data_IF_972927065359
#
_entry.id   IF_972927065359
#
_cell.length_a   1.000
_cell.length_b   1.000
_cell.length_c   1.000
_cell.angle_alpha   90.00
_cell.angle_beta   90.00
_cell.angle_gamma   90.00
#
_symmetry.space_group_name_H-M   'P 1'
#
loop_
_entity.id
_entity.type
_entity.pdbx_description
1 polymer ?
#
# COMPACT_ATOMS: atom_id res chain seq x y z
N UNK A 1 19.45 8.18 22.41
CA UNK A 1 19.72 8.40 21.22
C UNK A 1 20.10 10.52 20.53
N UNK A 2 19.00 11.22 21.03
CA UNK A 2 19.18 12.55 20.55
C UNK A 2 20.37 13.45 21.80
N UNK A 3 20.56 12.96 22.60
CA UNK A 3 20.86 13.42 24.36
C UNK A 3 22.47 12.88 23.79
N UNK A 4 22.56 11.59 23.19
CA UNK A 4 23.90 11.14 22.94
C UNK A 4 24.62 11.34 22.18
N UNK A 5 24.02 12.03 20.84
CA UNK A 5 24.54 12.24 20.04
C UNK A 5 25.01 13.82 19.92
N UNK A 6 24.38 14.66 20.95
CA UNK A 6 24.96 16.04 21.41
C UNK A 6 26.41 15.90 22.30
N UNK A 7 25.82 14.85 23.31
CA UNK A 7 26.87 14.91 24.13
C UNK A 7 27.99 14.62 23.24
N UNK A 8 28.37 13.73 22.46
CA UNK A 8 29.34 12.90 21.80
C UNK A 8 29.75 13.50 20.75
N UNK A 9 28.86 14.82 20.28
CA UNK A 9 29.47 15.54 18.97
C UNK A 9 29.14 14.57 17.69
N UNK A 10 28.87 13.50 17.61
CA UNK A 10 28.62 12.60 16.65
C UNK A 10 27.20 13.26 16.06
N UNK A 11 27.12 12.76 15.00
CA UNK A 11 25.61 13.25 13.69
C UNK A 11 24.90 11.99 14.00
N UNK A 12 23.72 12.50 14.35
CA UNK A 12 22.29 12.14 14.45
C UNK A 12 21.99 11.22 13.29
N UNK A 13 21.67 9.63 13.39
CA UNK A 13 21.27 8.84 12.59
C UNK A 13 19.84 8.39 13.05
N UNK A 14 18.95 8.77 11.82
CA UNK A 14 17.11 8.09 11.92
C UNK A 14 17.12 7.55 10.79
N UNK A 15 17.92 7.42 10.12
CA UNK A 15 17.34 6.38 8.67
C UNK A 15 16.59 4.91 8.89
N UNK A 16 16.78 4.58 9.94
CA UNK A 16 16.39 2.76 10.63
C UNK A 16 15.32 3.55 10.62
N UNK A 17 14.44 4.70 10.69
CA UNK A 17 13.18 5.15 11.34
C UNK A 17 12.41 5.34 10.24
N UNK A 18 10.98 5.23 9.76
CA UNK A 18 10.15 5.19 9.14
C UNK A 18 9.11 6.27 9.61
N UNK A 19 8.93 7.15 8.43
CA UNK A 19 7.09 8.12 9.32
C UNK A 19 6.51 7.56 10.01
N UNK A 20 6.16 8.91 11.08
CA UNK A 20 4.84 8.17 11.42
C UNK A 20 3.96 8.91 10.69
N UNK A 21 3.38 8.99 9.36
CA UNK A 21 2.69 9.03 8.44
C UNK A 21 1.86 7.86 8.40
N UNK A 22 1.06 7.41 7.90
CA UNK A 22 0.21 5.91 7.03
C UNK A 22 -0.35 5.18 7.90
N UNK A 23 -0.64 4.19 7.45
CA UNK A 23 -1.54 3.01 8.28
C UNK A 23 -0.37 2.17 9.03
N UNK A 24 -0.29 2.17 10.13
CA UNK A 24 0.41 0.86 10.88
C UNK A 24 0.17 -0.17 10.39
N UNK A 25 1.59 -1.16 10.01
CA UNK A 25 1.90 -2.39 9.58
C UNK A 25 0.67 -3.59 10.10
N UNK A 26 0.65 -3.00 11.30
CA UNK A 26 -0.33 -4.35 12.35
C UNK A 26 -1.42 -4.38 11.91
N UNK A 27 -1.96 -3.08 11.08
CA UNK A 27 -3.67 -2.76 11.22
C UNK A 27 -3.84 -2.97 9.47
N UNK A 28 -2.61 -3.61 8.51
CA UNK A 28 -2.60 -3.66 7.46
C UNK A 28 -4.29 -4.82 6.84
N UNK A 29 -4.56 -6.19 7.63
CA UNK A 29 -4.90 -6.61 7.92
C UNK A 29 -6.10 -6.46 8.61
N UNK A 30 -8.22 -6.25 8.41
CA UNK A 30 -8.76 -6.37 8.99
C UNK A 30 -8.87 -7.61 10.04
N UNK A 31 -9.34 -7.28 11.06
CA UNK A 31 -9.35 -7.78 12.58
C UNK A 31 -9.74 -9.82 12.02
N UNK A 32 -10.89 -9.75 11.25
CA UNK A 32 -11.34 -10.98 10.72
C UNK A 32 -12.51 -11.44 11.92
N UNK A 33 -12.57 -12.75 11.76
CA UNK A 33 -13.59 -14.10 12.96
C UNK A 33 -12.76 -15.11 13.16
N UNK A 34 -12.57 -15.51 14.77
CA UNK A 34 -12.33 -17.11 14.73
C UNK A 34 -12.75 -18.11 14.17
N UNK A 35 -13.78 -17.62 13.57
CA UNK A 35 -14.41 -18.99 12.95
C UNK A 35 -14.36 -18.74 11.14
N UNK A 36 -13.13 -17.31 11.16
CA UNK A 36 -12.91 -17.23 9.90
C UNK A 36 -14.03 -16.25 9.29
N UNK A 37 -13.15 -15.15 8.18
CA UNK A 37 -14.06 -14.11 7.30
C UNK A 37 -13.50 -14.02 6.16
N UNK A 38 -14.47 -14.51 5.51
CA UNK A 38 -14.46 -14.81 3.75
C UNK A 38 -14.16 -13.06 3.16
N UNK A 39 -12.91 -13.04 2.60
CA UNK A 39 -12.67 -12.25 1.30
C UNK A 39 -12.11 -12.33 0.40
N UNK A 40 -12.42 -10.96 -0.93
CA UNK A 40 -11.81 -11.40 -1.49
C UNK A 40 -10.59 -10.37 -2.27
N UNK A 41 -9.24 -10.63 -2.26
CA UNK A 41 -8.19 -10.27 -2.67
C UNK A 41 -8.47 -9.85 -3.96
N UNK A 42 -8.05 -8.61 -4.77
CA UNK A 42 -8.30 -8.00 -5.82
C UNK A 42 -6.92 -7.53 -6.31
N UNK A 43 -5.98 -8.36 -7.37
CA UNK A 43 -5.09 -8.52 -7.96
C UNK A 43 -5.58 -7.65 -9.54
N UNK A 44 -4.87 -6.41 -9.67
CA UNK A 44 -4.66 -5.52 -11.12
C UNK A 44 -3.18 -5.17 -11.36
N UNK A 45 -3.08 -5.61 -12.55
CA UNK A 45 -1.81 -5.18 -13.11
C UNK A 45 -2.21 -4.21 -14.36
N UNK A 46 -1.74 -2.69 -14.42
CA UNK A 46 -1.48 -1.87 -14.77
C UNK A 46 -0.85 -1.62 -15.83
N UNK A 47 -0.22 -0.56 -16.74
CA UNK A 47 1.18 -0.15 -17.50
C UNK A 47 2.03 0.58 -16.59
N UNK A 48 2.84 0.55 -16.10
CA UNK A 48 3.78 1.00 -15.47
C UNK A 48 4.24 2.17 -16.39
N UNK A 49 4.19 1.88 -18.02
CA UNK A 49 5.02 3.06 -18.58
C UNK A 49 4.25 4.65 -18.71
N UNK A 50 2.78 4.00 -18.40
CA UNK A 50 1.67 5.46 -19.08
C UNK A 50 1.18 5.72 -17.51
N UNK A 51 0.86 4.62 -16.43
CA UNK A 51 0.70 5.67 -15.01
C UNK A 51 1.89 6.11 -14.63
N UNK A 52 3.46 6.01 -14.32
CA UNK A 52 4.08 6.89 -13.61
C UNK A 52 4.32 8.19 -14.11
N UNK A 53 4.11 8.82 -13.30
CA UNK A 53 4.14 10.46 -12.97
C UNK A 53 5.53 10.58 -12.93
N UNK A 54 6.48 10.26 -12.19
CA UNK A 54 8.00 10.41 -11.79
C UNK A 54 8.55 9.38 -12.70
N UNK A 55 9.94 9.98 -12.77
CA UNK A 55 10.87 9.18 -13.56
C UNK A 55 11.52 8.04 -12.57
N UNK A 56 11.83 6.62 -13.00
CA UNK A 56 12.40 5.68 -12.31
C UNK A 56 11.22 5.07 -11.16
N UNK A 57 9.98 5.79 -10.81
CA UNK A 57 9.04 4.98 -10.22
C UNK A 57 8.75 3.20 -9.78
N UNK A 58 9.30 2.58 -10.97
CA UNK A 58 9.68 1.22 -10.91
C UNK A 58 10.41 0.78 -9.92
N UNK A 59 11.35 1.49 -9.61
CA UNK A 59 12.89 1.28 -8.81
C UNK A 59 12.85 2.28 -7.42
N UNK A 60 11.55 2.80 -6.80
CA UNK A 60 11.10 3.07 -5.67
C UNK A 60 10.72 1.84 -4.74
N UNK A 61 11.68 1.98 -3.55
CA UNK A 61 11.40 0.74 -2.63
C UNK A 61 10.28 1.97 -1.45
N UNK A 62 9.97 3.09 -1.90
CA UNK A 62 9.55 4.10 -0.65
C UNK A 62 8.17 3.43 -0.74
N UNK A 63 7.59 3.11 0.50
CA UNK A 63 6.45 3.19 0.65
C UNK A 63 5.39 4.50 0.87
N UNK A 64 4.41 4.41 -0.03
CA UNK A 64 3.90 5.87 -0.22
C UNK A 64 2.31 5.70 -0.10
N UNK A 65 2.10 5.86 1.21
CA UNK A 65 1.07 5.36 1.57
C UNK A 65 0.13 6.87 1.85
N UNK A 66 1.18 8.10 1.93
CA UNK A 66 0.27 8.75 2.39
C UNK A 66 0.95 10.21 1.63
N UNK A 67 1.19 9.96 0.20
CA UNK A 67 1.75 10.95 -0.69
C UNK A 67 3.59 11.12 -0.89
N UNK A 68 4.11 11.82 -1.74
CA UNK A 68 5.43 11.96 -1.73
C UNK A 68 5.91 13.39 -1.12
N UNK A 69 6.90 13.39 -0.51
CA UNK A 69 7.64 14.73 0.37
C UNK A 69 7.88 15.95 -0.57
N UNK A 70 8.02 15.12 -1.90
CA UNK A 70 8.52 16.06 -3.02
C UNK A 70 7.44 16.75 -3.76
N UNK A 71 6.07 16.51 -3.28
CA UNK A 71 5.10 17.06 -3.56
C UNK A 71 3.78 16.92 -4.77
N UNK A 72 4.96 15.50 -5.41
CA UNK A 72 4.06 14.97 -7.08
C UNK A 72 3.83 13.40 -6.34
N UNK A 73 2.33 13.17 -6.61
CA UNK A 73 1.93 11.86 -6.32
C UNK A 73 2.65 11.37 -7.41
N UNK A 74 3.56 9.89 -7.40
CA UNK A 74 3.79 9.20 -8.10
C UNK A 74 3.26 8.65 -9.43
N UNK A 75 2.03 8.12 -8.88
CA UNK A 75 1.09 7.42 -10.14
C UNK A 75 0.57 8.45 -10.84
N UNK A 76 0.06 8.71 -11.77
CA UNK A 76 -0.77 9.69 -12.52
C UNK A 76 -2.65 9.28 -12.14
N UNK A 77 -2.54 8.23 -12.09
CA UNK A 77 -4.25 7.58 -12.04
C UNK A 77 -5.09 8.11 -10.58
N UNK A 78 -6.32 7.91 -11.01
CA UNK A 78 -7.06 8.44 -10.06
C UNK A 78 -6.93 7.35 -8.55
N UNK A 79 -7.03 8.12 -8.22
CA UNK A 79 -6.75 7.24 -6.10
C UNK A 79 -8.10 5.99 -6.42
N UNK A 80 -7.68 4.86 -5.61
CA UNK A 80 -8.65 3.94 -6.31
C UNK A 80 -8.74 3.24 -7.52
N UNK A 81 -8.03 3.87 -8.61
CA UNK A 81 -7.81 2.77 -9.92
C UNK A 81 -7.87 1.64 -9.66
N UNK A 82 -8.16 0.72 -9.95
CA UNK A 82 -9.24 0.68 -11.50
C UNK A 82 -10.87 0.40 -10.55
N UNK A 83 -11.10 0.79 -9.35
CA UNK A 83 -12.31 0.48 -8.42
C UNK A 83 -12.53 1.62 -8.29
N UNK A 84 -12.31 2.73 -8.43
CA UNK A 84 -12.94 4.42 -8.68
C UNK A 84 -14.16 4.47 -8.95
N UNK A 85 -14.23 3.37 -9.99
CA UNK A 85 -15.91 4.02 -10.90
C UNK A 85 -16.52 2.99 -10.78
N UNK A 86 -17.90 3.40 -10.87
CA UNK A 86 -19.53 2.42 -11.01
C UNK A 86 -18.70 1.04 -12.25
N UNK A 87 -18.84 0.07 -12.05
CA UNK A 87 -19.18 -0.98 -13.31
C UNK A 87 -19.94 -1.23 -12.68
N UNK A 88 -21.07 -1.29 -13.91
CA UNK A 88 -22.57 -1.81 -13.79
C UNK A 88 -22.59 -3.70 -14.13
N UNK A 89 -21.54 -4.28 -14.83
CA UNK A 89 -21.44 -5.18 -16.26
C UNK A 89 -20.02 -5.85 -15.56
N UNK A 90 -20.04 -6.83 -14.54
CA UNK A 90 -19.20 -7.79 -14.16
C UNK A 90 -18.15 -7.97 -15.58
N UNK A 91 -18.64 -8.66 -16.48
CA UNK A 91 -17.86 -8.72 -17.21
C UNK A 91 -17.06 -7.88 -18.11
N UNK A 92 -16.57 -6.57 -18.02
CA UNK A 92 -15.61 -5.79 -17.92
C UNK A 92 -14.71 -5.92 -17.42
N UNK A 93 -14.51 -6.28 -15.79
CA UNK A 93 -13.65 -6.81 -15.21
C UNK A 93 -13.38 -8.39 -15.11
N UNK A 94 -14.42 -9.01 -15.76
CA UNK A 94 -14.24 -10.31 -15.80
C UNK A 94 -13.42 -11.29 -17.31
N UNK A 95 -13.75 -10.12 -18.11
CA UNK A 95 -13.21 -10.38 -19.41
C UNK A 95 -11.74 -9.96 -19.72
N UNK A 96 -10.77 -9.42 -18.63
CA UNK A 96 -9.78 -8.69 -18.71
C UNK A 96 -8.53 -9.90 -18.34
N UNK A 97 -7.63 -9.91 -19.06
CA UNK A 97 -6.72 -10.84 -18.18
C UNK A 97 -5.85 -10.41 -17.14
N UNK A 98 -5.69 -9.02 -17.25
CA UNK A 98 -4.99 -8.48 -16.03
C UNK A 98 -5.48 -8.33 -15.16
N UNK A 99 -6.67 -8.73 -14.62
CA UNK A 99 -7.64 -8.40 -13.60
C UNK A 99 -7.89 -9.36 -12.81
N UNK A 100 -7.79 -9.83 -11.41
CA UNK A 100 -8.02 -11.22 -10.64
C UNK A 100 -8.59 -11.22 -9.82
N UNK A 101 -9.21 -11.73 -9.03
CA UNK A 101 -10.34 -11.80 -7.84
C UNK A 101 -9.46 -12.96 -7.49
N UNK A 102 -9.29 -13.16 -6.05
CA UNK A 102 -8.98 -14.62 -5.38
C UNK A 102 -9.86 -14.74 -3.85
N UNK A 103 -10.89 -15.81 -3.68
CA UNK A 103 -11.76 -15.76 -2.20
C UNK A 103 -10.33 -16.07 -1.28
N UNK A 104 -10.30 -15.31 0.13
CA UNK A 104 -9.60 -15.81 0.99
C UNK A 104 -10.46 -16.05 2.18
N UNK A 105 -9.72 -16.42 3.20
CA UNK A 105 -10.25 -16.44 4.88
C UNK A 105 -9.27 -15.62 5.49
N UNK A 106 -9.80 -14.73 6.43
CA UNK A 106 -8.86 -13.92 7.69
C UNK A 106 -9.22 -14.48 8.68
N UNK A 107 -8.56 -15.20 9.94
CA UNK A 107 -8.85 -16.13 11.25
C UNK A 107 -8.14 -14.80 11.77
N UNK A 108 -9.33 -14.77 13.05
CA UNK A 108 -8.60 -14.36 14.52
C UNK A 108 -8.28 -15.09 15.19
N UNK A 109 -6.72 -15.10 15.39
CA UNK A 109 -6.58 -16.00 16.69
C UNK A 109 -6.41 -15.01 18.16
N UNK A 110 -7.00 -16.08 18.74
CA UNK A 110 -7.40 -14.79 20.03
C UNK A 110 -5.70 -15.04 21.01
N UNK A 111 -5.68 -14.25 21.42
CA UNK A 111 -4.05 -14.68 23.10
C UNK A 111 -4.67 -15.74 24.07
N UNK A 112 -4.28 -16.40 24.56
CA UNK A 112 -4.90 -17.04 25.46
C UNK A 112 -3.97 -16.76 26.33
#
# INVERSE_FOLDING_TARGET
MTDEALASGSALHLEEYESGLGLPNRFLLPKGKTEGMEFHIVFFVSDGAKDGAVEGLHESTTFNHYGCYDGKYPDNRPHGYPLDRRVDDDRIINSVSNFKGVDINVFHVEDN
#
